data_IF_629026410428
#
_entry.id   IF_629026410428
#
_cell.length_a   1.000
_cell.length_b   1.000
_cell.length_c   1.000
_cell.angle_alpha   90.00
_cell.angle_beta   90.00
_cell.angle_gamma   90.00
#
_symmetry.space_group_name_H-M   'P 1'
#
loop_
_entity.id
_entity.type
_entity.pdbx_description
1 polymer ?
#
# COMPACT_ATOMS: atom_id res chain seq x y z
N UNK A 1 38.90 0.97 66.02
CA UNK A 1 39.73 1.42 64.59
C UNK A 1 39.69 -0.29 64.00
N UNK A 2 40.38 -1.16 64.76
CA UNK A 2 40.56 -2.30 63.76
C UNK A 2 39.17 -3.30 63.38
N UNK A 3 37.69 -3.39 63.78
CA UNK A 3 36.38 -3.62 63.16
C UNK A 3 36.00 -3.16 61.48
N UNK A 4 36.51 -1.34 61.61
CA UNK A 4 36.29 -0.90 60.43
C UNK A 4 37.48 -1.24 59.51
N UNK A 5 38.65 -1.46 59.84
CA UNK A 5 39.81 -2.18 58.69
C UNK A 5 39.46 -3.39 58.73
N UNK A 6 39.30 -4.22 59.80
CA UNK A 6 38.80 -5.55 58.98
C UNK A 6 37.52 -5.57 57.85
N UNK A 7 36.05 -5.16 58.10
CA UNK A 7 35.52 -4.88 57.37
C UNK A 7 35.83 -4.38 55.83
N UNK A 8 36.80 -3.57 55.92
CA UNK A 8 37.45 -3.14 54.15
C UNK A 8 38.09 -4.17 53.78
N UNK A 9 38.71 -4.86 54.94
CA UNK A 9 39.38 -5.59 54.25
C UNK A 9 38.54 -7.42 53.34
N UNK A 10 37.46 -7.89 54.48
CA UNK A 10 36.56 -8.59 53.84
C UNK A 10 35.91 -7.89 53.12
N UNK A 11 35.73 -6.96 52.32
CA UNK A 11 34.28 -6.59 51.59
C UNK A 11 35.67 -6.27 50.56
N UNK A 12 37.24 -6.41 50.09
CA UNK A 12 37.90 -6.02 49.47
C UNK A 12 38.32 -7.67 48.59
N UNK A 13 38.44 -8.69 49.55
CA UNK A 13 38.70 -10.21 49.29
C UNK A 13 37.43 -10.67 49.29
N UNK A 14 35.93 -10.36 48.97
CA UNK A 14 35.25 -10.59 48.04
C UNK A 14 34.33 -10.55 47.21
N UNK A 15 34.90 -8.72 47.06
CA UNK A 15 35.37 -8.37 45.68
C UNK A 15 36.14 -8.67 44.82
N UNK A 16 37.35 -9.48 45.35
CA UNK A 16 38.34 -9.72 44.93
C UNK A 16 38.07 -11.34 44.61
N UNK A 17 37.37 -12.00 45.25
CA UNK A 17 36.91 -13.78 45.01
C UNK A 17 35.73 -13.55 43.80
N UNK A 18 34.71 -12.33 43.86
CA UNK A 18 33.57 -12.45 42.68
C UNK A 18 34.16 -11.82 41.21
N UNK A 19 35.80 -11.04 41.00
CA UNK A 19 36.12 -10.54 40.25
C UNK A 19 37.07 -12.11 39.36
N UNK A 20 36.97 -13.43 40.24
CA UNK A 20 37.57 -14.44 39.93
C UNK A 20 37.20 -15.12 39.35
N UNK A 21 35.88 -15.35 40.37
CA UNK A 21 34.92 -16.47 39.62
C UNK A 21 34.02 -15.84 38.38
N UNK A 22 34.17 -14.48 37.92
CA UNK A 22 33.72 -13.50 36.86
C UNK A 22 34.53 -14.10 35.97
N UNK A 23 35.70 -14.09 35.95
CA UNK A 23 36.76 -14.64 34.49
C UNK A 23 35.95 -15.71 33.98
N UNK A 24 36.03 -16.66 34.28
CA UNK A 24 35.55 -17.77 33.26
C UNK A 24 34.23 -17.27 32.47
N UNK A 25 32.96 -16.63 32.90
CA UNK A 25 31.96 -16.07 32.23
C UNK A 25 31.80 -15.34 31.25
N UNK A 26 33.23 -14.02 31.72
CA UNK A 26 33.39 -13.21 30.29
C UNK A 26 34.59 -13.86 29.32
N UNK A 27 35.48 -14.55 29.77
CA UNK A 27 35.71 -15.50 29.29
C UNK A 27 35.27 -16.46 27.63
N UNK A 28 33.91 -16.66 28.40
CA UNK A 28 32.95 -17.68 27.55
C UNK A 28 32.39 -16.75 26.75
N UNK A 29 31.84 -15.18 27.06
CA UNK A 29 31.32 -14.56 26.52
C UNK A 29 31.96 -13.81 25.26
N UNK A 30 33.46 -13.21 25.55
CA UNK A 30 34.27 -13.32 24.11
C UNK A 30 34.36 -14.07 23.45
N UNK A 31 34.37 -15.27 23.63
CA UNK A 31 34.30 -16.75 23.07
C UNK A 31 33.36 -16.12 22.40
N UNK A 32 32.16 -16.10 22.70
CA UNK A 32 30.44 -16.39 21.95
C UNK A 32 31.00 -15.64 20.99
N UNK A 33 31.41 -13.87 21.26
CA UNK A 33 31.47 -12.79 20.52
C UNK A 33 32.24 -13.00 19.41
N UNK A 34 33.28 -13.54 19.51
CA UNK A 34 34.48 -14.12 18.09
C UNK A 34 33.51 -15.31 17.22
N UNK A 35 32.63 -15.68 17.96
CA UNK A 35 32.04 -17.02 17.10
C UNK A 35 31.02 -15.97 16.57
N UNK A 36 30.02 -14.74 16.97
CA UNK A 36 29.05 -14.15 16.52
C UNK A 36 29.70 -13.65 15.23
N UNK A 37 30.69 -12.88 15.58
CA UNK A 37 31.56 -12.17 14.25
C UNK A 37 31.73 -13.09 12.90
N UNK A 38 32.54 -14.47 13.67
CA UNK A 38 32.27 -15.06 12.34
C UNK A 38 30.91 -15.66 11.73
N UNK A 39 29.71 -15.98 12.48
CA UNK A 39 28.62 -16.06 12.00
C UNK A 39 28.08 -15.08 11.30
N UNK A 40 28.43 -13.92 11.45
CA UNK A 40 28.20 -13.08 10.72
C UNK A 40 28.69 -12.42 9.57
N UNK A 41 29.86 -12.64 9.61
CA UNK A 41 30.70 -12.63 8.39
C UNK A 41 29.98 -13.58 7.36
N UNK A 42 29.66 -14.82 7.97
CA UNK A 42 28.81 -16.01 7.02
C UNK A 42 27.72 -16.02 6.90
N UNK A 43 26.80 -15.00 7.48
CA UNK A 43 25.48 -14.89 7.23
C UNK A 43 25.61 -13.52 5.93
N UNK A 44 26.52 -12.76 6.03
CA UNK A 44 26.52 -11.91 5.05
C UNK A 44 26.85 -12.32 4.17
N UNK A 45 27.96 -13.12 4.14
CA UNK A 45 28.22 -13.59 2.57
C UNK A 45 27.15 -14.75 1.83
N UNK A 46 26.20 -15.77 3.13
CA UNK A 46 25.33 -16.11 1.94
C UNK A 46 24.25 -15.25 1.55
N UNK A 47 24.15 -14.21 2.82
CA UNK A 47 22.89 -13.11 1.75
C UNK A 47 23.17 -12.47 0.65
N UNK A 48 24.30 -12.09 0.72
CA UNK A 48 25.09 -11.68 -0.49
C UNK A 48 24.97 -12.55 -1.78
N UNK A 49 25.07 -13.96 -1.54
CA UNK A 49 25.46 -14.52 -2.68
C UNK A 49 24.12 -15.41 -3.12
N UNK A 50 23.18 -14.81 -1.86
CA UNK A 50 21.66 -15.11 -2.06
C UNK A 50 21.17 -13.56 -3.34
N UNK A 51 21.59 -13.00 -2.68
CA UNK A 51 20.97 -11.62 -3.22
C UNK A 51 21.17 -11.30 -4.86
N UNK A 52 22.64 -11.95 -5.13
CA UNK A 52 23.32 -11.68 -6.38
C UNK A 52 22.45 -11.78 -7.44
N UNK A 53 21.60 -13.30 -7.53
CA UNK A 53 20.97 -13.58 -8.54
C UNK A 53 19.67 -13.45 -8.51
N UNK A 54 19.03 -12.64 -7.67
CA UNK A 54 17.57 -12.34 -6.84
C UNK A 54 17.49 -10.76 -7.55
N UNK A 55 18.40 -10.06 -7.09
CA UNK A 55 18.29 -8.22 -6.94
C UNK A 55 19.37 -7.62 -7.39
N UNK A 56 18.74 -6.63 -8.72
CA UNK A 56 19.33 -6.47 -9.68
C UNK A 56 20.10 -5.01 -9.26
N UNK A 57 19.74 -4.29 -8.21
CA UNK A 57 19.84 -2.82 -7.62
C UNK A 57 21.12 -3.32 -6.72
N UNK A 58 22.11 -2.88 -6.57
CA UNK A 58 23.15 -2.55 -5.42
C UNK A 58 22.92 -1.89 -4.26
N UNK A 59 22.32 -1.62 -4.30
CA UNK A 59 21.75 -0.50 -2.79
C UNK A 59 20.89 -1.60 -1.76
N UNK A 60 19.78 -1.92 -2.72
CA UNK A 60 19.00 -3.09 -1.94
C UNK A 60 19.80 -4.12 -1.66
N UNK A 61 20.78 -5.08 -2.24
CA UNK A 61 22.10 -5.81 -1.53
C UNK A 61 22.59 -5.37 -0.31
N UNK A 62 23.48 -4.08 -0.42
CA UNK A 62 23.68 -3.51 0.70
C UNK A 62 22.96 -3.35 2.09
N UNK A 63 21.71 -3.06 1.67
CA UNK A 63 20.76 -2.71 2.68
C UNK A 63 19.98 -4.21 3.56
N UNK A 64 19.93 -5.07 2.62
CA UNK A 64 19.79 -6.50 3.17
C UNK A 64 21.22 -7.48 3.78
N UNK A 65 22.38 -7.31 3.03
CA UNK A 65 23.57 -7.46 4.41
C UNK A 65 23.66 -6.59 5.25
N UNK A 66 23.34 -5.22 5.61
CA UNK A 66 23.33 -4.68 6.45
C UNK A 66 22.33 -4.86 7.79
N UNK A 67 21.14 -4.94 7.04
CA UNK A 67 20.18 -5.41 8.22
C UNK A 67 20.68 -7.24 9.04
N UNK A 68 21.07 -7.87 7.74
CA UNK A 68 21.35 -9.41 8.81
C UNK A 68 22.59 -9.29 9.61
N UNK A 69 23.72 -8.33 8.90
CA UNK A 69 24.38 -8.40 9.99
C UNK A 69 23.69 -7.66 11.28
N UNK A 70 23.53 -6.34 11.63
CA UNK A 70 23.05 -5.84 12.52
C UNK A 70 22.18 -6.72 13.33
N UNK A 71 20.94 -7.43 13.00
CA UNK A 71 20.15 -8.64 13.81
C UNK A 71 21.31 -9.52 13.96
N UNK A 72 21.95 -10.21 13.53
CA UNK A 72 23.19 -11.22 13.83
C UNK A 72 23.84 -10.83 14.78
N UNK A 73 24.68 -9.61 15.18
CA UNK A 73 25.02 -8.93 16.03
C UNK A 73 24.35 -8.14 17.13
N UNK A 74 23.15 -8.26 16.74
CA UNK A 74 22.05 -8.05 18.26
C UNK A 74 21.78 -9.11 18.84
N UNK A 75 21.42 -10.29 17.95
CA UNK A 75 21.17 -11.61 18.86
C UNK A 75 22.29 -12.31 19.21
N UNK A 76 23.44 -12.20 19.08
CA UNK A 76 25.13 -12.54 19.12
C UNK A 76 25.02 -11.66 20.69
N UNK A 77 25.34 -10.16 20.88
CA UNK A 77 25.40 -9.23 21.78
C UNK A 77 24.56 -9.63 23.00
N UNK A 78 23.21 -9.84 22.59
CA UNK A 78 22.16 -10.74 23.82
C UNK A 78 22.55 -11.73 24.60
N UNK A 79 22.81 -12.84 23.62
CA UNK A 79 23.34 -14.29 24.24
C UNK A 79 24.55 -13.66 25.24
N UNK A 80 25.98 -12.78 24.76
CA UNK A 80 27.22 -12.83 25.35
C UNK A 80 26.90 -12.43 26.49
N UNK A 81 25.26 -11.02 26.62
CA UNK A 81 25.25 -10.41 27.98
C UNK A 81 25.63 -11.27 28.81
N UNK A 82 23.65 -11.99 28.65
CA UNK A 82 23.01 -13.30 29.47
C UNK A 82 24.42 -14.26 29.90
N UNK A 83 25.75 -13.97 29.21
CA UNK A 83 26.78 -15.48 29.39
C UNK A 83 27.82 -14.53 30.57
N UNK A 84 27.97 -13.07 30.47
CA UNK A 84 28.90 -12.14 30.84
C UNK A 84 28.03 -12.30 32.34
N UNK A 85 26.87 -11.75 32.33
CA UNK A 85 26.31 -11.34 33.70
C UNK A 85 25.66 -12.28 34.02
N UNK A 86 25.66 -13.28 35.04
CA UNK A 86 24.69 -14.22 35.78
C UNK A 86 23.40 -13.68 36.36
N UNK A 87 23.74 -12.17 36.82
CA UNK A 87 22.44 -11.77 37.21
C UNK A 87 21.62 -11.28 36.44
N UNK A 88 21.65 -10.92 35.10
CA UNK A 88 20.68 -11.13 34.14
C UNK A 88 20.05 -12.29 33.79
N UNK A 89 18.66 -11.94 33.69
CA UNK A 89 17.83 -12.96 33.54
C UNK A 89 17.54 -12.96 32.26
N UNK A 90 17.26 -14.35 31.14
CA UNK A 90 17.13 -14.04 29.74
C UNK A 90 15.79 -13.29 29.42
N UNK A 91 14.91 -13.83 30.08
CA UNK A 91 13.64 -12.88 30.67
C UNK A 91 13.92 -11.02 30.85
N UNK A 92 14.93 -10.73 31.23
CA UNK A 92 14.95 -8.93 31.22
C UNK A 92 15.85 -8.57 29.94
N UNK A 93 16.31 -9.49 29.21
CA UNK A 93 17.33 -9.10 28.08
C UNK A 93 15.79 -9.26 26.58
N UNK A 94 15.09 -9.97 27.39
CA UNK A 94 14.24 -10.77 26.62
C UNK A 94 12.98 -9.27 26.50
N UNK A 95 12.57 -8.57 27.57
CA UNK A 95 11.69 -7.62 27.93
C UNK A 95 12.28 -6.35 27.19
N UNK A 96 13.67 -6.18 27.62
CA UNK A 96 14.17 -4.65 26.70
C UNK A 96 13.99 -5.18 25.31
N UNK A 97 14.78 -6.52 24.56
CA UNK A 97 13.90 -6.19 23.18
C UNK A 97 12.69 -6.24 22.48
N UNK A 98 11.62 -6.57 23.57
CA UNK A 98 10.60 -7.01 23.41
C UNK A 98 9.83 -5.18 23.02
N UNK A 99 10.52 -4.69 23.99
CA UNK A 99 9.92 -2.84 24.39
C UNK A 99 10.75 -2.27 22.78
N UNK A 100 11.67 -2.94 22.72
CA UNK A 100 12.88 -2.17 21.50
C UNK A 100 11.86 -2.24 20.15
N UNK A 101 11.39 -4.12 19.95
CA UNK A 101 10.28 -4.44 19.15
C UNK A 101 9.46 -3.65 18.89
N UNK A 102 8.33 -3.12 19.59
CA UNK A 102 6.86 -2.31 19.58
C UNK A 102 7.60 -1.13 18.58
N UNK A 103 8.43 -0.41 19.29
CA UNK A 103 8.65 0.79 18.44
C UNK A 103 8.98 0.66 17.08
N UNK A 104 10.28 -0.75 16.68
CA UNK A 104 10.42 -0.78 15.61
C UNK A 104 9.02 -1.15 14.72
N UNK A 105 8.36 -1.89 15.20
CA UNK A 105 6.66 -2.64 14.58
C UNK A 105 5.75 -1.29 14.41
N UNK A 106 6.11 -0.16 15.28
CA UNK A 106 5.15 0.85 14.79
C UNK A 106 5.59 2.21 13.32
N UNK A 107 7.07 2.04 13.86
CA UNK A 107 7.78 2.71 12.54
C UNK A 107 7.73 1.51 10.99
N UNK A 108 7.42 0.21 11.16
CA UNK A 108 7.04 -0.26 9.94
C UNK A 108 5.56 -0.33 9.27
N UNK A 109 4.73 -0.16 10.23
CA UNK A 109 3.19 -0.25 10.94
C UNK A 109 2.51 0.33 9.27
N UNK A 110 2.93 1.34 8.52
CA UNK A 110 2.79 1.79 7.04
C UNK A 110 3.12 1.14 6.16
N UNK A 111 4.30 0.45 6.39
CA UNK A 111 4.53 -0.96 4.78
C UNK A 111 3.96 -1.79 5.12
N UNK A 112 3.95 -2.64 5.89
CA UNK A 112 2.76 -3.71 6.49
C UNK A 112 1.54 -3.27 6.02
N UNK A 113 0.61 -2.49 6.44
CA UNK A 113 -0.88 -2.05 5.86
C UNK A 113 -0.96 -1.96 4.69
N UNK A 114 -0.01 -1.41 3.77
CA UNK A 114 0.48 -1.05 2.27
C UNK A 114 0.01 -1.69 1.18
N UNK A 115 1.23 -3.37 1.89
CA UNK A 115 1.44 -4.43 1.75
C UNK A 115 0.54 -5.57 1.83
N UNK A 116 -0.15 -5.47 2.86
CA UNK A 116 -1.43 -6.12 3.08
C UNK A 116 -2.63 -6.17 2.06
N UNK A 117 -2.46 -4.54 2.26
CA UNK A 117 -4.18 -3.76 1.43
C UNK A 117 -3.71 -4.25 -0.16
N UNK A 118 -2.10 -4.07 -0.92
CA UNK A 118 -2.21 -4.72 -1.75
C UNK A 118 -2.68 -6.20 -1.90
N UNK A 119 -1.89 -6.74 -1.76
CA UNK A 119 -2.17 -8.35 -1.53
C UNK A 119 -4.11 -8.72 -1.48
N UNK A 120 -4.54 -7.83 -0.53
CA UNK A 120 -5.95 -8.28 -0.42
C UNK A 120 -6.78 -8.26 -1.96
N UNK A 121 -6.38 -6.97 -2.36
CA UNK A 121 -6.75 -6.41 -3.29
C UNK A 121 -6.36 -6.96 -4.40
N UNK A 122 -5.52 -7.84 -4.92
CA UNK A 122 -5.25 -8.73 -6.12
C UNK A 122 -5.77 -10.44 -5.71
N UNK A 123 -6.07 -10.52 -4.27
CA UNK A 123 -6.98 -11.26 -4.37
C UNK A 123 -8.51 -11.40 -4.01
N UNK A 124 -8.66 -10.52 -3.75
CA UNK A 124 -10.56 -9.99 -3.92
C UNK A 124 -11.09 -9.26 -5.38
N UNK A 125 -9.99 -8.70 -5.82
CA UNK A 125 -10.17 -7.74 -7.24
C UNK A 125 -11.41 -7.07 -7.12
N UNK A 126 -11.55 -6.18 -5.67
CA UNK A 126 -12.87 -5.55 -5.59
C UNK A 126 -13.10 -4.75 -6.75
N UNK A 127 -11.96 -4.15 -8.02
CA UNK A 127 -11.43 -3.35 -9.38
C UNK A 127 -10.74 -4.13 -10.25
N UNK A 128 -10.59 -4.12 -11.86
CA UNK A 128 -10.09 -4.40 -12.04
C UNK A 128 -8.48 -3.76 -13.11
N UNK A 129 -7.43 -4.05 -13.38
CA UNK A 129 -7.18 -3.32 -14.32
C UNK A 129 -8.10 -2.86 -15.79
N UNK A 130 -7.52 -1.48 -15.89
CA UNK A 130 -8.55 -0.81 -17.26
C UNK A 130 -9.72 -0.56 -16.19
N UNK A 131 -10.34 -0.62 -15.30
CA UNK A 131 -11.43 -0.36 -14.52
C UNK A 131 -11.43 1.77 -14.05
N UNK A 132 -12.41 2.13 -14.52
CA UNK A 132 -12.49 3.33 -14.10
C UNK A 132 -12.66 3.66 -12.32
N UNK A 133 -12.17 4.01 -11.68
CA UNK A 133 -12.15 4.27 -10.34
C UNK A 133 -12.63 5.75 -9.93
N UNK A 134 -13.43 6.19 -9.06
CA UNK A 134 -13.37 7.22 -8.01
C UNK A 134 -12.92 6.76 -7.00
N UNK A 135 -11.82 7.25 -6.09
CA UNK A 135 -10.95 7.26 -4.40
C UNK A 135 -10.45 8.63 -4.26
N UNK A 136 -10.49 8.87 -3.44
CA UNK A 136 -9.86 10.48 -2.39
C UNK A 136 -10.36 11.48 -3.34
N UNK A 137 -11.21 11.46 -4.09
CA UNK A 137 -11.49 12.68 -4.82
C UNK A 137 -10.59 12.37 -6.67
N UNK A 138 -9.50 11.26 -6.68
CA UNK A 138 -9.00 11.38 -8.00
C UNK A 138 -9.68 10.54 -8.43
N UNK A 139 -10.00 10.72 -9.88
CA UNK A 139 -11.24 9.95 -11.15
C UNK A 139 -10.15 9.45 -12.19
N UNK A 140 -10.06 8.62 -12.66
CA UNK A 140 -9.49 7.79 -13.37
C UNK A 140 -9.77 6.18 -13.91
N UNK A 141 -8.79 5.81 -14.77
CA UNK A 141 -8.52 4.44 -15.40
C UNK A 141 -7.37 3.90 -14.26
N UNK A 142 -7.47 2.74 -13.97
CA UNK A 142 -6.53 1.73 -13.15
C UNK A 142 -5.53 1.32 -13.95
N UNK A 143 -4.30 1.78 -14.25
CA UNK A 143 -3.54 1.27 -14.94
C UNK A 143 -2.31 0.24 -14.41
N UNK A 144 -2.23 0.05 -13.26
CA UNK A 144 -1.67 -0.84 -12.43
C UNK A 144 -1.76 -1.35 -10.99
N UNK A 145 -1.89 -2.39 -10.48
CA UNK A 145 -1.79 -2.38 -9.23
C UNK A 145 -0.86 -2.98 -8.57
N UNK A 146 0.31 -2.75 -8.37
CA UNK A 146 1.23 -2.63 -7.29
C UNK A 146 1.51 -3.35 -6.11
N UNK A 147 2.12 -3.87 -5.62
CA UNK A 147 2.62 -4.33 -4.38
C UNK A 147 1.84 -3.51 -2.89
N UNK A 148 2.41 -2.06 -3.07
CA UNK A 148 2.06 -0.81 -2.41
C UNK A 148 1.47 0.30 -2.87
N UNK A 149 0.96 0.32 -4.17
CA UNK A 149 0.28 1.42 -4.85
C UNK A 149 -0.19 0.89 -5.63
N UNK A 150 -1.20 1.47 -6.10
CA UNK A 150 -2.51 1.81 -7.34
C UNK A 150 -1.86 2.47 -7.88
N UNK A 151 -1.80 2.72 -9.11
CA UNK A 151 -2.06 3.60 -10.27
C UNK A 151 -2.65 4.12 -11.34
N UNK A 152 -3.45 4.63 -11.14
CA UNK A 152 -4.37 5.69 -11.59
C UNK A 152 -4.41 6.84 -12.67
N UNK A 153 -4.32 6.78 -13.98
CA UNK A 153 -4.73 7.35 -15.04
C UNK A 153 -5.73 8.28 -15.18
N UNK A 154 -5.52 10.00 -14.41
CA UNK A 154 -7.00 10.66 -14.76
C UNK A 154 -7.20 11.17 -16.25
N UNK A 155 -8.40 11.68 -16.34
CA UNK A 155 -8.69 12.06 -17.76
C UNK A 155 -7.93 13.19 -18.20
N UNK A 156 -7.02 14.07 -16.96
CA UNK A 156 -6.33 15.19 -17.87
C UNK A 156 -4.62 14.35 -18.22
N UNK A 157 -4.65 13.18 -18.07
CA UNK A 157 -3.20 12.61 -18.45
C UNK A 157 -2.44 12.22 -17.64
N UNK A 158 -2.92 12.45 -16.75
CA UNK A 158 -1.65 12.35 -14.85
C UNK A 158 -1.84 11.10 -14.59
N UNK A 159 -0.54 10.96 -13.83
CA UNK A 159 -0.67 9.40 -13.24
C UNK A 159 -0.49 9.15 -12.20
N UNK A 160 -1.38 9.36 -11.33
CA UNK A 160 -1.63 9.51 -9.61
C UNK A 160 -1.06 8.33 -9.08
N UNK A 161 -0.40 8.33 -8.18
CA UNK A 161 0.30 6.91 -7.13
C UNK A 161 -0.95 6.84 -5.67
N UNK A 162 -1.24 6.16 -5.96
CA UNK A 162 -2.11 5.88 -4.89
C UNK A 162 -1.55 4.82 -3.74
N UNK A 163 -1.35 5.01 -2.30
CA UNK A 163 -0.76 4.23 -1.54
C UNK A 163 -1.72 3.08 -1.58
N UNK A 164 -1.98 1.53 -1.44
CA UNK A 164 -2.95 0.44 -1.67
C UNK A 164 -3.86 0.60 -0.20
N UNK A 165 -3.07 1.33 0.94
CA UNK A 165 -4.28 1.21 2.38
C UNK A 165 -4.78 1.94 2.52
N UNK A 166 -4.88 3.42 1.18
CA UNK A 166 -5.64 4.00 0.99
C UNK A 166 -7.29 3.45 0.31
N UNK A 167 -6.72 3.30 -0.85
CA UNK A 167 -7.65 2.38 -1.69
C UNK A 167 -8.93 1.56 -1.00
N UNK A 168 -7.59 0.70 -0.39
CA UNK A 168 -8.14 -0.14 0.42
C UNK A 168 -9.74 0.06 1.68
N UNK A 169 -8.77 1.25 1.95
CA UNK A 169 -9.58 1.66 3.74
C UNK A 169 -10.75 2.28 2.90
N UNK A 170 -10.68 3.33 2.29
CA UNK A 170 -11.73 3.93 1.86
C UNK A 170 -12.86 3.86 0.94
N UNK A 171 -14.31 4.39 0.90
CA UNK A 171 -14.61 3.72 -0.36
C UNK A 171 -14.34 4.01 -1.51
N UNK A 172 -14.33 2.91 -2.70
CA UNK A 172 -14.13 3.30 -4.08
C UNK A 172 -15.20 3.04 -4.38
N UNK A 173 -15.52 3.86 -5.75
CA UNK A 173 -16.92 3.98 -6.54
C UNK A 173 -16.26 3.60 -7.88
N UNK A 174 -16.35 2.09 -8.08
CA UNK A 174 -16.26 1.24 -9.67
C UNK A 174 -17.19 2.18 -10.81
N UNK A 175 -17.18 2.70 -11.68
CA UNK A 175 -17.38 3.63 -12.38
C UNK A 175 -17.82 2.26 -13.37
N UNK A 176 -16.95 1.53 -13.67
CA UNK A 176 -17.78 0.46 -14.87
C UNK A 176 -17.85 -1.13 -14.33
N UNK A 177 -18.68 -0.95 -13.02
CA UNK A 177 -18.58 -1.86 -12.39
C UNK A 177 -19.83 -3.59 -12.83
N UNK A 178 -21.31 -1.89 -13.17
CA UNK A 178 -22.47 -2.37 -13.25
C UNK A 178 -22.52 -1.95 -15.25
N UNK A 179 -23.02 -2.92 -15.91
CA UNK A 179 -23.70 -2.68 -16.94
C UNK A 179 -24.33 -1.52 -18.28
N UNK A 180 -24.65 -0.73 -17.02
CA UNK A 180 -25.18 0.27 -17.14
C UNK A 180 -25.02 1.36 -16.36
N UNK A 181 -24.73 2.74 -16.41
CA UNK A 181 -24.22 3.39 -15.77
C UNK A 181 -25.58 4.98 -15.55
N UNK A 182 -25.93 5.13 -15.16
CA UNK A 182 -26.63 6.72 -15.36
C UNK A 182 -25.82 7.89 -14.99
N UNK A 183 -26.09 8.86 -15.73
CA UNK A 183 -25.53 9.82 -15.94
C UNK A 183 -26.56 11.53 -15.47
N UNK A 184 -26.60 12.02 -14.62
CA UNK A 184 -27.13 12.78 -13.98
C UNK A 184 -26.98 14.44 -14.23
N UNK A 185 -27.26 15.16 -15.47
CA UNK A 185 -26.82 16.46 -16.43
C UNK A 185 -27.92 17.49 -15.92
N UNK A 186 -27.30 18.33 -15.09
CA UNK A 186 -28.14 19.68 -14.80
C UNK A 186 -28.15 20.82 -15.80
N UNK A 187 -29.08 20.94 -15.97
CA UNK A 187 -29.46 22.19 -17.33
C UNK A 187 -30.05 23.30 -16.83
N UNK A 188 -29.86 24.26 -16.71
CA UNK A 188 -30.49 25.67 -16.70
C UNK A 188 -31.33 26.40 -17.62
N UNK A 189 -31.72 26.76 -17.72
CA UNK A 189 -33.16 27.23 -18.82
C UNK A 189 -33.37 28.36 -18.35
N UNK A 190 -33.68 29.55 -19.09
CA UNK A 190 -34.57 30.66 -19.17
C UNK A 190 -35.76 30.29 -18.58
N UNK A 191 -36.53 31.25 -17.71
CA UNK A 191 -37.42 31.34 -17.19
C UNK A 191 -38.73 31.23 -18.10
N UNK A 192 -38.98 32.63 -19.45
CA UNK A 192 -40.02 32.22 -20.57
C UNK A 192 -40.00 31.11 -21.30
N UNK A 193 -38.62 30.17 -20.63
CA UNK A 193 -39.27 28.71 -21.82
C UNK A 193 -40.26 28.01 -21.28
N UNK A 194 -41.23 27.69 -22.41
CA UNK A 194 -42.25 26.51 -22.07
C UNK A 194 -41.99 25.27 -21.39
N UNK A 195 -41.83 25.08 -20.17
CA UNK A 195 -41.44 23.63 -19.67
C UNK A 195 -41.58 22.73 -20.09
N UNK A 196 -43.27 22.32 -20.86
CA UNK A 196 -43.44 20.90 -21.32
C UNK A 196 -42.81 20.51 -22.55
N UNK A 197 -42.64 22.21 -23.71
CA UNK A 197 -41.60 21.58 -25.06
C UNK A 197 -40.84 21.19 -24.07
N UNK A 198 -39.94 22.20 -23.62
CA UNK A 198 -38.65 21.89 -23.17
C UNK A 198 -37.98 20.96 -22.73
N UNK A 199 -38.99 19.17 -21.98
CA UNK A 199 -38.95 18.20 -21.42
C UNK A 199 -38.94 17.10 -22.53
N UNK A 200 -40.04 17.47 -23.43
CA UNK A 200 -40.27 16.70 -24.83
C UNK A 200 -39.01 16.83 -25.89
N UNK A 201 -38.41 18.07 -25.87
CA UNK A 201 -37.35 18.19 -27.22
C UNK A 201 -36.40 17.71 -26.09
N UNK A 202 -35.99 17.84 -25.45
CA UNK A 202 -34.62 16.89 -24.36
C UNK A 202 -34.60 15.56 -24.35
N UNK A 203 -35.73 15.22 -24.02
CA UNK A 203 -36.22 14.07 -24.17
C UNK A 203 -35.45 12.89 -25.31
N UNK A 204 -36.22 13.62 -26.55
CA UNK A 204 -36.26 13.48 -27.74
C UNK A 204 -34.70 13.56 -27.81
N UNK A 205 -33.96 14.93 -28.17
CA UNK A 205 -32.55 14.73 -28.58
C UNK A 205 -31.83 14.09 -28.19
N UNK A 206 -31.89 13.02 -26.41
CA UNK A 206 -31.25 12.43 -25.89
C UNK A 206 -31.53 11.47 -26.16
N UNK A 207 -32.37 11.00 -26.93
CA UNK A 207 -32.84 9.55 -27.06
C UNK A 207 -32.46 9.27 -28.24
N UNK A 208 -32.01 10.53 -29.26
CA UNK A 208 -31.51 10.21 -30.74
C UNK A 208 -29.64 10.23 -30.29
N UNK A 209 -29.24 10.23 -29.32
CA UNK A 209 -27.59 10.32 -29.20
C UNK A 209 -27.37 8.46 -29.25
N UNK A 210 -26.01 8.50 -30.21
CA UNK A 210 -25.68 7.20 -30.25
C UNK A 210 -25.11 6.86 -29.16
N UNK A 211 -25.35 5.57 -28.57
CA UNK A 211 -24.62 4.90 -26.25
C UNK A 211 -26.07 5.32 -25.73
N UNK A 212 -26.71 6.11 -25.78
CA UNK A 212 -28.08 6.35 -25.11
C UNK A 212 -29.22 4.73 -25.20
N UNK A 213 -29.37 4.76 -23.89
CA UNK A 213 -30.18 3.43 -23.41
C UNK A 213 -32.03 3.83 -23.72
N UNK A 214 -32.22 3.57 -24.91
CA UNK A 214 -33.96 3.68 -24.63
C UNK A 214 -34.61 2.77 -23.70
N UNK A 215 -34.42 2.17 -22.76
CA UNK A 215 -34.98 1.08 -21.85
C UNK A 215 -33.35 1.56 -20.38
N UNK A 216 -33.97 1.86 -19.58
CA UNK A 216 -34.34 2.62 -19.08
C UNK A 216 -34.79 3.97 -20.28
N UNK A 217 -35.84 4.91 -20.47
CA UNK A 217 -36.16 6.03 -21.55
C UNK A 217 -35.65 6.98 -20.20
N UNK A 218 -34.69 7.70 -21.48
CA UNK A 218 -34.24 9.31 -20.49
C UNK A 218 -35.73 9.68 -19.64
N UNK A 219 -35.28 10.56 -18.66
CA UNK A 219 -36.06 11.19 -17.61
C UNK A 219 -35.83 12.57 -17.81
N UNK A 220 -36.70 13.85 -18.01
CA UNK A 220 -36.04 15.23 -17.37
C UNK A 220 -37.17 15.50 -16.52
N UNK A 221 -36.54 16.03 -14.96
CA UNK A 221 -37.48 16.44 -13.97
C UNK A 221 -36.53 17.87 -13.88
N UNK A 222 -37.79 18.77 -13.44
CA UNK A 222 -38.01 20.06 -13.10
C UNK A 222 -37.33 20.26 -11.67
N UNK A 223 -36.37 19.93 -11.19
CA UNK A 223 -35.34 20.29 -10.00
C UNK A 223 -35.65 21.70 -9.03
N UNK A 224 -36.05 22.27 -9.52
CA UNK A 224 -36.50 24.03 -9.13
C UNK A 224 -36.91 24.85 -9.94
N UNK A 225 -37.12 26.22 -9.33
CA UNK A 225 -37.05 27.60 -9.89
C UNK A 225 -35.91 28.27 -8.81
N UNK A 226 -35.00 28.60 -9.24
CA UNK A 226 -34.35 29.82 -8.59
C UNK A 226 -33.55 31.05 -9.54
N UNK A 227 -33.71 32.38 -8.42
CA UNK A 227 -32.81 33.41 -9.47
C UNK A 227 -33.56 33.57 -10.61
N UNK A 228 -34.81 33.54 -11.17
CA UNK A 228 -35.49 33.56 -12.41
C UNK A 228 -34.83 32.05 -13.71
N UNK A 229 -34.71 31.48 -13.08
CA UNK A 229 -34.13 30.59 -13.98
C UNK A 229 -34.89 29.04 -13.43
N UNK A 230 -35.33 28.07 -15.19
CA UNK A 230 -35.86 27.06 -14.59
C UNK A 230 -34.58 25.82 -14.30
N UNK A 231 -34.52 25.01 -13.10
CA UNK A 231 -33.14 24.10 -13.45
C UNK A 231 -34.17 22.60 -13.59
N UNK A 232 -33.62 22.30 -14.53
CA UNK A 232 -33.84 20.79 -14.68
C UNK A 232 -32.42 19.88 -14.76
N UNK A 233 -33.06 18.70 -14.45
CA UNK A 233 -31.74 17.66 -14.42
C UNK A 233 -32.42 16.67 -15.72
N UNK A 234 -31.41 15.94 -16.53
CA UNK A 234 -31.79 15.15 -17.03
C UNK A 234 -31.31 13.72 -17.05
N UNK A 235 -31.73 12.77 -16.52
CA UNK A 235 -31.57 11.46 -16.22
C UNK A 235 -31.00 10.44 -17.45
N UNK A 236 -29.85 10.26 -17.94
CA UNK A 236 -29.42 9.13 -19.19
C UNK A 236 -29.02 7.87 -18.79
N UNK A 237 -29.31 6.53 -19.14
CA UNK A 237 -27.97 5.72 -19.23
C UNK A 237 -27.12 5.07 -19.94
N UNK A 238 -26.12 5.11 -19.99
CA UNK A 238 -25.14 4.60 -21.12
C UNK A 238 -24.61 3.31 -21.02
N UNK A 239 -23.68 2.80 -21.69
CA UNK A 239 -22.52 1.96 -21.14
C UNK A 239 -21.12 2.34 -20.53
N UNK A 240 -21.01 2.04 -19.44
CA UNK A 240 -19.80 2.71 -19.45
C UNK A 240 -18.61 2.06 -20.11
N UNK A 241 -17.33 3.15 -20.58
CA UNK A 241 -16.40 2.40 -21.75
C UNK A 241 -15.21 1.86 -20.53
N UNK A 242 -14.86 0.78 -21.31
CA UNK A 242 -14.20 0.35 -20.70
C UNK A 242 -12.42 1.10 -21.40
N UNK A 243 -11.25 1.74 -20.60
CA UNK A 243 -10.39 1.89 -21.37
C UNK A 243 -9.36 0.66 -21.59
N UNK A 244 -9.49 0.68 -23.17
CA UNK A 244 -8.80 -0.53 -23.80
C UNK A 244 -7.15 -0.46 -23.90
N UNK A 245 -6.73 0.91 -23.75
CA UNK A 245 -5.25 0.80 -23.58
C UNK A 245 -4.03 0.53 -23.06
N UNK A 246 -4.46 -0.38 -22.29
CA UNK A 246 -3.50 -1.01 -21.44
C UNK A 246 -2.57 -2.41 -22.26
N UNK A 247 -3.19 -2.92 -23.11
CA UNK A 247 -2.84 -4.36 -23.54
C UNK A 247 -2.04 -4.11 -25.13
N UNK A 248 -2.63 -3.04 -25.44
CA UNK A 248 -1.26 -2.46 -26.47
C UNK A 248 -0.30 -1.73 -26.58
N UNK A 249 0.73 -2.00 -25.81
CA UNK A 249 2.14 -1.56 -25.64
C UNK A 249 3.37 -2.62 -26.33
N UNK A 250 2.48 -3.87 -26.77
CA UNK A 250 3.67 -4.94 -27.40
C UNK A 250 3.25 -5.66 -28.76
N UNK A 251 1.72 -4.61 -29.75
CA UNK A 251 1.65 -4.75 -30.69
C UNK A 251 1.47 -3.57 -31.71
N UNK A 252 2.73 -3.60 -32.31
CA UNK A 252 2.92 -2.77 -32.98
C UNK A 252 1.89 -2.61 -34.07
N UNK A 253 1.98 -0.66 -34.55
CA UNK A 253 1.48 -0.53 -35.53
C UNK A 253 1.02 -1.24 -36.97
N UNK A 254 -0.14 -1.26 -36.57
CA UNK A 254 -1.35 -2.11 -37.73
C UNK A 254 -3.14 -1.70 -37.29
N UNK A 255 -3.06 -0.92 -38.37
CA UNK A 255 -4.55 -0.48 -38.85
C UNK A 255 -5.33 -1.51 -38.93
N UNK A 256 -6.31 -1.69 -38.65
CA UNK A 256 -7.75 -2.21 -39.48
C UNK A 256 -8.29 -1.83 -38.82
N UNK A 257 -9.16 -1.26 -40.01
CA UNK A 257 -11.26 -1.12 -39.78
C UNK A 257 -11.75 -1.90 -40.22
N UNK A 258 -12.13 -2.65 -39.50
CA UNK A 258 -13.26 -4.20 -39.84
C UNK A 258 -14.23 -3.82 -38.33
N UNK A 259 -15.17 -2.98 -38.11
CA UNK A 259 -16.17 -3.71 -37.22
C UNK A 259 -17.13 -3.21 -37.78
N UNK A 260 -17.81 -2.89 -38.69
CA UNK A 260 -19.42 -2.16 -39.80
C UNK A 260 -19.62 -3.65 -40.39
N UNK A 261 -21.00 -3.97 -39.94
CA UNK A 261 -21.72 -4.56 -40.56
C UNK A 261 -22.05 -5.95 -39.75
N UNK A 262 -23.30 -6.30 -38.94
CA UNK A 262 -24.22 -6.98 -39.69
C UNK A 262 -25.59 -6.83 -38.72
N UNK A 263 -26.86 -5.57 -40.07
CA UNK A 263 -28.07 -6.24 -39.81
C UNK A 263 -28.25 -6.50 -40.79
N UNK A 264 -29.90 -7.53 -40.54
CA UNK A 264 -30.74 -7.93 -41.45
C UNK A 264 -30.33 -9.32 -41.61
N UNK A 265 -30.93 -10.38 -41.07
CA UNK A 265 -32.26 -10.85 -41.28
C UNK A 265 -32.80 -11.33 -40.16
#
# INVERSE_FOLDING_TARGET
MGAIIQQIQTSLLNLLGQAIEAMPSIAAAVVVIVLTNTAAKFVSLAVSAATQQTVKSLSLRSLLVQIAFALTWAAGSSIACVIAFPALRPGDIIGLLGLGSVAVSFAFQDIFKNFLAGILMLLHEPFQLGDQIVVEGFEGTVEEISMRSTQIMTYQGERVIVPNAIVFTNSVRVLTAMPHRRTDLPLILDYDTEPSLAIETLVKAISEVEGVFSQPTPEVDISGLNDGSLHLIVRHWTLPELFTGATDKNQGCGGDSSRVRSSGD
#
